data_IF_430265073278
#
_entry.id   IF_430265073278
#
_cell.length_a   1.000
_cell.length_b   1.000
_cell.length_c   1.000
_cell.angle_alpha   90.00
_cell.angle_beta   90.00
_cell.angle_gamma   90.00
#
_symmetry.space_group_name_H-M   'P 1'
#
loop_
_entity.id
_entity.type
_entity.pdbx_description
1 polymer ?
#
# COMPACT_ATOMS: atom_id res chain seq x y z
N UNK A 1 76.05 20.28 -9.69
CA UNK A 1 74.77 19.99 -9.64
C UNK A 1 74.37 20.53 -8.45
N UNK A 2 73.41 21.40 -9.17
CA UNK A 2 73.22 22.39 -7.96
C UNK A 2 71.21 21.73 -7.68
N UNK A 3 70.47 21.26 -6.37
CA UNK A 3 69.56 21.10 -6.22
C UNK A 3 68.60 21.74 -6.13
N UNK A 4 67.44 22.07 -7.17
CA UNK A 4 66.73 23.08 -6.75
C UNK A 4 65.44 22.72 -5.96
N UNK A 5 65.55 23.22 -4.93
CA UNK A 5 64.72 23.35 -3.42
C UNK A 5 63.23 23.80 -4.21
N UNK A 6 62.23 22.88 -4.49
CA UNK A 6 61.40 23.58 -4.63
C UNK A 6 60.69 23.68 -3.04
N UNK A 7 60.57 24.98 -3.03
CA UNK A 7 59.94 26.02 -1.96
C UNK A 7 58.34 25.08 -2.18
N UNK A 8 57.82 24.54 -0.75
CA UNK A 8 56.50 24.10 -1.06
C UNK A 8 55.99 25.15 -0.16
N UNK A 9 55.22 26.24 -1.16
CA UNK A 9 54.30 27.23 -0.10
C UNK A 9 53.67 26.29 0.98
N UNK A 10 53.82 26.59 2.79
CA UNK A 10 52.57 25.36 3.32
C UNK A 10 51.28 26.05 3.22
N UNK A 11 50.26 25.01 3.75
CA UNK A 11 48.84 25.45 3.81
C UNK A 11 49.14 26.34 4.75
N UNK A 12 49.95 27.16 5.37
CA UNK A 12 49.75 27.71 6.66
C UNK A 12 50.63 29.77 6.88
N UNK A 13 50.08 29.75 5.45
CA UNK A 13 50.58 31.49 4.94
C UNK A 13 49.24 32.10 5.02
N UNK A 14 49.65 33.06 5.49
CA UNK A 14 48.13 33.85 5.65
C UNK A 14 48.58 35.36 5.43
N UNK A 15 48.45 36.04 4.61
CA UNK A 15 48.69 37.53 3.85
C UNK A 15 48.16 38.79 4.53
N UNK A 16 49.00 39.32 4.45
CA UNK A 16 49.00 40.97 5.70
C UNK A 16 47.15 41.51 5.28
N UNK A 17 46.69 41.64 4.21
CA UNK A 17 45.81 42.24 3.48
C UNK A 17 44.41 41.43 4.28
N UNK A 18 44.61 39.63 4.56
CA UNK A 18 43.62 39.03 4.85
C UNK A 18 43.25 39.55 6.30
N UNK A 19 44.42 39.91 7.11
CA UNK A 19 43.77 39.91 8.26
C UNK A 19 43.70 41.39 8.77
N UNK A 20 44.53 42.72 7.67
CA UNK A 20 43.66 43.80 7.93
C UNK A 20 41.51 44.12 7.33
N UNK A 21 41.83 43.67 6.50
CA UNK A 21 39.84 43.20 6.17
C UNK A 21 39.75 42.75 7.38
N UNK A 22 39.78 41.51 7.77
CA UNK A 22 39.33 40.70 9.05
C UNK A 22 38.96 42.28 10.20
N UNK A 23 40.27 42.68 10.78
CA UNK A 23 40.59 43.33 11.51
C UNK A 23 39.51 44.44 11.63
N UNK A 24 39.42 45.22 10.08
CA UNK A 24 38.54 46.52 9.82
C UNK A 24 36.86 45.56 10.25
N UNK A 25 36.59 44.31 9.69
CA UNK A 25 35.12 44.14 9.90
C UNK A 25 35.30 44.00 11.51
N UNK A 26 35.85 43.60 11.93
CA UNK A 26 35.78 42.96 13.62
C UNK A 26 35.50 44.35 14.09
N UNK A 27 36.59 45.62 13.65
CA UNK A 27 36.07 46.92 14.42
C UNK A 27 34.73 47.42 13.62
N UNK A 28 34.22 47.70 12.79
CA UNK A 28 33.20 48.03 12.42
C UNK A 28 32.18 47.19 13.12
N UNK A 29 32.54 45.92 13.61
CA UNK A 29 31.23 45.28 14.53
C UNK A 29 31.19 45.95 16.21
N UNK A 30 32.14 46.34 16.04
CA UNK A 30 32.45 46.76 17.16
C UNK A 30 33.39 45.91 18.56
N UNK A 31 33.95 45.16 17.77
CA UNK A 31 34.89 44.12 18.50
C UNK A 31 36.45 44.52 18.64
N UNK A 32 36.85 44.76 19.57
CA UNK A 32 38.60 44.21 19.30
C UNK A 32 39.00 43.11 18.68
N UNK A 33 40.34 43.27 17.64
CA UNK A 33 40.71 42.48 16.94
C UNK A 33 41.63 42.05 17.39
N UNK A 34 41.60 40.62 18.68
CA UNK A 34 42.10 39.67 19.32
C UNK A 34 42.86 38.86 18.53
N UNK A 35 44.04 38.50 18.81
CA UNK A 35 44.22 37.07 18.23
C UNK A 35 43.29 35.81 18.20
N UNK A 36 42.47 35.35 19.10
CA UNK A 36 42.29 34.30 19.16
C UNK A 36 40.58 34.86 18.11
N UNK A 37 39.77 35.93 18.26
CA UNK A 37 39.16 36.27 16.88
C UNK A 37 39.17 36.20 15.61
N UNK A 38 40.74 37.18 15.28
CA UNK A 38 41.28 37.02 14.05
C UNK A 38 41.44 35.55 13.49
N UNK A 39 42.06 35.05 14.25
CA UNK A 39 42.34 33.53 14.40
C UNK A 39 41.09 32.28 14.01
N UNK A 40 40.01 32.53 14.69
CA UNK A 40 38.50 32.19 14.31
C UNK A 40 37.87 32.10 13.32
N UNK A 41 37.91 33.73 12.32
CA UNK A 41 38.11 33.83 10.96
C UNK A 41 38.15 33.32 10.17
N UNK A 42 40.45 33.67 10.69
CA UNK A 42 41.24 33.20 9.50
C UNK A 42 40.55 31.62 9.33
N UNK A 43 40.94 30.97 10.29
CA UNK A 43 40.74 29.42 10.56
C UNK A 43 42.51 29.00 10.20
N UNK A 44 43.41 29.29 9.67
CA UNK A 44 44.54 29.63 9.34
C UNK A 44 45.63 30.02 10.05
N UNK A 45 47.12 29.43 10.12
CA UNK A 45 47.95 30.31 10.76
C UNK A 45 48.41 30.25 12.12
N UNK A 46 49.90 30.68 12.17
CA UNK A 46 49.87 30.54 13.70
C UNK A 46 49.48 31.76 15.18
N UNK A 47 49.29 31.82 15.94
CA UNK A 47 48.78 33.04 16.93
C UNK A 47 50.22 34.02 16.83
N UNK A 48 51.24 33.63 16.75
CA UNK A 48 52.28 34.18 16.99
C UNK A 48 52.62 34.69 15.40
N UNK A 49 52.08 34.41 14.16
CA UNK A 49 51.87 35.16 12.82
C UNK A 49 50.81 35.60 12.98
N UNK A 50 49.34 35.87 13.74
CA UNK A 50 48.49 36.96 13.66
C UNK A 50 49.03 37.86 14.43
N UNK A 51 49.59 37.61 15.54
CA UNK A 51 49.69 38.77 16.02
C UNK A 51 50.68 39.77 15.93
N UNK A 52 51.97 39.07 14.95
CA UNK A 52 52.89 39.99 14.15
C UNK A 52 51.91 41.49 13.27
N UNK A 53 50.76 40.36 12.85
CA UNK A 53 50.08 41.00 11.22
C UNK A 53 48.84 41.92 12.17
N UNK A 54 48.27 41.22 13.15
CA UNK A 54 47.79 42.53 13.75
C UNK A 54 48.43 43.98 14.39
N UNK A 55 49.86 43.35 14.88
CA UNK A 55 50.49 45.00 15.24
C UNK A 55 50.46 45.46 14.05
N UNK A 56 50.54 45.59 13.03
CA UNK A 56 51.31 45.78 11.80
C UNK A 56 49.70 46.68 11.17
N UNK A 57 48.81 45.95 11.30
CA UNK A 57 47.43 46.59 11.49
C UNK A 57 47.40 47.88 11.81
N UNK A 58 47.42 47.76 13.45
CA UNK A 58 47.41 48.71 14.24
C UNK A 58 48.42 50.00 14.18
N UNK A 59 49.17 49.55 13.50
CA UNK A 59 50.23 50.23 12.91
C UNK A 59 50.11 51.43 11.52
N UNK A 60 49.63 50.89 11.02
CA UNK A 60 48.86 51.30 9.70
C UNK A 60 47.34 52.37 10.19
N UNK A 61 46.63 51.89 10.70
CA UNK A 61 45.24 52.21 10.88
C UNK A 61 45.48 53.50 11.50
N UNK A 62 46.71 54.12 12.47
CA UNK A 62 46.87 55.06 13.03
C UNK A 62 47.80 56.20 11.84
N UNK A 63 47.38 56.19 10.67
CA UNK A 63 48.53 56.91 9.87
C UNK A 63 46.96 57.11 8.84
N UNK A 64 46.23 56.22 8.81
CA UNK A 64 45.51 56.40 7.19
C UNK A 64 43.72 56.63 8.15
N UNK A 65 43.48 57.35 8.45
CA UNK A 65 42.37 58.00 8.27
C UNK A 65 41.78 59.28 7.72
N UNK A 66 42.00 59.43 6.60
CA UNK A 66 41.51 60.18 5.92
C UNK A 66 39.69 60.38 5.96
N UNK A 67 38.79 61.10 6.45
CA UNK A 67 37.79 61.11 6.81
C UNK A 67 37.30 61.34 5.26
N UNK A 68 36.74 60.08 5.38
CA UNK A 68 35.52 60.53 4.30
C UNK A 68 34.52 60.32 4.17
N UNK A 69 34.05 62.21 4.03
CA UNK A 69 33.33 62.59 3.94
C UNK A 69 32.04 62.13 2.62
N UNK A 70 31.10 61.61 2.85
CA UNK A 70 29.80 61.08 2.92
C UNK A 70 29.74 62.31 1.90
N UNK A 71 29.81 62.50 0.64
CA UNK A 71 29.32 63.59 -0.67
C UNK A 71 27.99 63.49 -0.73
N UNK A 72 27.05 64.98 -1.14
CA UNK A 72 25.43 64.78 -1.50
C UNK A 72 24.97 63.80 -3.27
N UNK A 73 26.55 63.92 -3.57
CA UNK A 73 26.11 62.50 -4.57
C UNK A 73 26.03 61.51 -4.41
N UNK A 74 26.98 61.10 -3.39
CA UNK A 74 27.38 59.65 -2.79
C UNK A 74 26.16 59.08 -2.33
N UNK A 75 25.29 59.97 -1.51
CA UNK A 75 24.36 59.77 -0.47
C UNK A 75 23.24 59.50 -1.72
N UNK A 76 22.68 60.15 -2.70
CA UNK A 76 22.23 60.24 -3.52
C UNK A 76 22.05 58.62 -4.60
N UNK A 77 23.52 58.56 -4.86
CA UNK A 77 23.53 57.11 -5.57
C UNK A 77 23.13 56.53 -4.99
N UNK A 78 23.33 56.07 -3.61
CA UNK A 78 23.41 55.08 -2.66
C UNK A 78 21.83 54.80 -1.89
N UNK A 79 21.21 56.03 -2.05
CA UNK A 79 19.67 55.81 -2.37
C UNK A 79 19.08 55.69 -3.36
N UNK A 80 19.14 55.48 -4.46
CA UNK A 80 19.00 55.23 -5.69
C UNK A 80 18.97 53.35 -6.10
N UNK A 81 20.36 52.91 -5.38
CA UNK A 81 20.66 51.89 -5.75
C UNK A 81 20.24 50.96 -4.37
N UNK A 82 19.27 51.62 -3.27
CA UNK A 82 18.94 50.90 -2.08
C UNK A 82 17.50 50.60 -2.51
N UNK A 83 16.90 51.90 -2.88
CA UNK A 83 15.59 51.59 -4.05
C UNK A 83 15.43 50.66 -5.12
N UNK A 84 16.19 50.57 -5.97
CA UNK A 84 16.40 49.82 -7.36
C UNK A 84 16.27 48.07 -6.77
N UNK A 85 17.10 48.02 -5.50
CA UNK A 85 17.56 46.65 -5.13
C UNK A 85 16.13 46.49 -4.07
N UNK A 86 15.69 47.39 -3.76
CA UNK A 86 14.77 47.17 -2.28
C UNK A 86 13.10 46.84 -3.76
N UNK A 87 12.65 47.21 -4.31
CA UNK A 87 11.78 47.09 -6.04
C UNK A 87 12.19 46.18 -6.01
N UNK A 88 13.12 45.37 -6.73
CA UNK A 88 13.22 44.07 -7.55
C UNK A 88 13.45 43.13 -6.33
N UNK A 89 13.98 43.26 -4.49
CA UNK A 89 12.96 42.00 -4.37
C UNK A 89 11.65 41.90 -3.91
N UNK A 90 11.15 43.11 -3.82
CA UNK A 90 9.77 42.99 -3.31
C UNK A 90 9.05 42.54 -4.44
N UNK A 91 9.45 42.71 -5.63
CA UNK A 91 9.16 42.38 -6.94
C UNK A 91 9.42 40.71 -6.77
N UNK A 92 9.95 40.15 -6.35
CA UNK A 92 10.25 38.65 -6.37
C UNK A 92 9.44 38.01 -5.40
N UNK A 93 9.51 38.98 -4.10
CA UNK A 93 8.13 38.49 -2.85
C UNK A 93 7.03 38.61 -3.44
N UNK A 94 6.37 39.58 -3.82
CA UNK A 94 5.01 38.94 -4.46
C UNK A 94 5.04 37.93 -5.55
N UNK A 95 5.71 37.52 -6.45
CA UNK A 95 6.24 36.29 -7.62
C UNK A 95 6.13 35.10 -6.63
N UNK A 96 7.05 34.82 -5.74
CA UNK A 96 6.76 33.89 -4.47
C UNK A 96 5.76 33.56 -3.81
N UNK A 97 5.40 34.68 -2.96
CA UNK A 97 3.40 34.99 -2.56
C UNK A 97 2.79 33.77 -3.93
N UNK A 98 2.58 34.52 -4.92
CA UNK A 98 1.76 33.85 -5.58
C UNK A 98 1.80 32.53 -6.12
N UNK A 99 3.33 31.89 -6.15
CA UNK A 99 3.64 30.46 -6.71
C UNK A 99 2.95 29.39 -5.24
N UNK A 100 3.63 29.89 -3.89
CA UNK A 100 2.61 29.75 -3.01
C UNK A 100 1.41 29.72 -2.78
N UNK A 101 0.83 30.56 -3.45
CA UNK A 101 -0.49 30.39 -3.21
C UNK A 101 -1.11 29.61 -4.08
N UNK A 102 -1.01 29.70 -5.23
CA UNK A 102 -1.05 28.41 -6.43
C UNK A 102 -0.77 27.37 -5.87
N UNK A 103 0.70 26.61 -5.49
CA UNK A 103 0.92 25.70 -5.21
C UNK A 103 -0.10 25.42 -4.00
N UNK A 104 -0.45 26.21 -3.14
CA UNK A 104 -1.41 25.70 -1.66
C UNK A 104 -2.46 25.05 -1.91
N UNK A 105 -3.51 25.68 -3.73
CA UNK A 105 -4.51 25.41 -4.10
C UNK A 105 -4.46 24.07 -4.55
N UNK A 106 -3.50 24.22 -5.25
CA UNK A 106 -2.97 22.77 -5.71
C UNK A 106 -2.74 21.59 -4.97
N UNK A 107 -2.26 21.40 -3.60
CA UNK A 107 -2.41 20.92 -2.78
C UNK A 107 -3.51 20.31 -2.04
N UNK A 108 -4.45 21.34 -2.06
CA UNK A 108 -5.92 21.08 -1.08
C UNK A 108 -6.81 20.88 -2.23
N UNK A 109 -6.04 20.82 -3.60
CA UNK A 109 -7.68 20.13 -4.75
C UNK A 109 -6.90 18.65 -4.60
N UNK A 110 -5.75 18.61 -4.38
CA UNK A 110 -4.99 16.67 -4.25
C UNK A 110 -5.36 16.29 -3.16
N UNK A 111 -5.19 16.82 -2.09
CA UNK A 111 -5.76 16.22 -0.64
C UNK A 111 -7.42 15.77 -0.98
N UNK A 112 -7.76 16.75 -1.37
CA UNK A 112 -10.02 16.57 -1.36
C UNK A 112 -9.82 15.48 -2.12
N UNK A 113 -9.05 15.07 -3.13
CA UNK A 113 -9.16 14.25 -3.86
C UNK A 113 -8.88 12.83 -3.92
N UNK A 114 -8.18 13.00 -2.76
CA UNK A 114 -7.18 11.76 -1.63
C UNK A 114 -8.05 11.34 -0.93
N UNK A 115 -8.57 12.25 -0.25
CA UNK A 115 -9.84 11.93 0.64
C UNK A 115 -11.28 11.28 0.12
N UNK A 116 -11.69 11.74 -1.08
CA UNK A 116 -12.35 11.08 -2.05
C UNK A 116 -12.69 9.76 -2.21
N UNK A 117 -10.93 9.10 -2.77
CA UNK A 117 -10.77 8.18 -3.11
C UNK A 117 -10.63 6.97 -2.09
N UNK A 118 -9.96 7.24 -0.99
CA UNK A 118 -9.86 6.90 0.13
C UNK A 118 -10.97 6.06 0.64
N UNK A 119 -12.79 6.79 0.67
CA UNK A 119 -13.46 7.14 0.92
C UNK A 119 -14.67 5.58 -0.39
N UNK A 120 -14.18 6.10 -1.19
CA UNK A 120 -14.61 5.07 -2.23
C UNK A 120 -14.04 3.97 -2.15
N UNK A 121 -12.85 3.51 -1.85
CA UNK A 121 -11.93 2.53 -1.70
C UNK A 121 -12.65 1.75 0.15
N UNK A 122 -12.89 2.36 0.86
CA UNK A 122 -13.31 1.80 2.02
C UNK A 122 -14.72 1.35 1.69
N UNK A 123 -15.38 2.12 1.08
CA UNK A 123 -16.92 1.49 0.89
C UNK A 123 -16.89 0.46 -0.18
N UNK A 124 -15.69 0.07 -0.95
CA UNK A 124 -15.27 -1.04 -2.03
C UNK A 124 -15.10 -1.96 -0.87
N UNK A 125 -14.02 -2.21 -0.66
CA UNK A 125 -13.53 -3.02 0.64
C UNK A 125 -14.73 -3.34 1.64
N UNK A 126 -15.66 -2.63 1.93
CA UNK A 126 -17.31 -3.31 2.70
C UNK A 126 -17.95 -4.26 1.93
N UNK A 127 -18.28 -3.43 0.44
CA UNK A 127 -19.01 -4.57 -0.58
C UNK A 127 -18.52 -5.63 -0.46
N UNK A 128 -17.23 -5.52 -0.98
CA UNK A 128 -16.05 -6.81 -1.60
C UNK A 128 -16.28 -7.72 0.20
N UNK A 129 -16.00 -7.62 1.25
CA UNK A 129 -16.40 -8.35 2.47
C UNK A 129 -17.70 -9.22 2.46
N UNK A 130 -18.63 -8.28 2.30
CA UNK A 130 -20.04 -9.13 2.17
C UNK A 130 -20.16 -9.73 1.00
N UNK A 131 -19.60 -9.66 -0.28
CA UNK A 131 -19.72 -10.59 -1.11
C UNK A 131 -19.33 -11.69 -0.89
N UNK A 132 -17.99 -11.79 -0.41
CA UNK A 132 -17.34 -13.05 -0.19
C UNK A 132 -17.89 -13.83 1.07
N UNK A 133 -18.42 -13.26 1.67
CA UNK A 133 -19.45 -13.94 3.21
C UNK A 133 -20.87 -14.70 2.62
N UNK A 134 -21.68 -13.73 1.76
CA UNK A 134 -22.22 -14.52 0.77
C UNK A 134 -22.54 -15.36 -0.16
N UNK A 135 -20.87 -15.21 -0.41
CA UNK A 135 -20.54 -16.15 -1.80
C UNK A 135 -20.31 -17.82 -0.80
N UNK A 136 -19.45 -17.70 0.29
CA UNK A 136 -19.03 -18.57 1.37
C UNK A 136 -20.59 -19.20 1.92
N UNK A 137 -21.14 -18.28 2.06
CA UNK A 137 -23.07 -19.20 2.79
C UNK A 137 -23.06 -20.06 1.29
N UNK A 138 -23.51 -19.42 0.15
CA UNK A 138 -23.87 -20.19 -1.23
C UNK A 138 -23.28 -21.52 -1.20
N UNK A 139 -22.28 -21.32 -0.93
CA UNK A 139 -21.13 -22.88 -1.30
C UNK A 139 -21.36 -23.58 -0.30
N UNK A 140 -21.57 -22.95 1.14
CA UNK A 140 -22.13 -24.17 1.91
C UNK A 140 -23.58 -24.78 1.78
N UNK A 141 -23.98 -23.95 1.51
CA UNK A 141 -25.64 -24.25 0.66
C UNK A 141 -25.81 -25.45 -0.11
N UNK A 142 -24.77 -24.77 -1.77
CA UNK A 142 -24.61 -25.89 -2.35
C UNK A 142 -24.17 -27.35 -2.38
N UNK A 143 -22.90 -27.22 -1.61
CA UNK A 143 -22.28 -28.51 -0.56
C UNK A 143 -23.85 -29.28 -0.23
N UNK A 144 -24.47 -29.49 1.06
CA UNK A 144 -25.56 -29.25 1.40
C UNK A 144 -26.51 -29.75 0.57
N UNK A 145 -26.72 -29.58 -0.22
CA UNK A 145 -27.68 -29.62 -1.53
C UNK A 145 -27.30 -31.05 -1.86
N UNK A 146 -25.79 -30.83 -2.53
CA UNK A 146 -25.02 -31.83 -3.19
C UNK A 146 -25.21 -33.30 -2.12
N UNK A 147 -25.08 -33.32 -0.95
CA UNK A 147 -25.24 -33.83 0.39
C UNK A 147 -25.94 -35.30 0.24
N UNK A 148 -27.44 -34.08 0.74
CA UNK A 148 -29.09 -34.50 0.27
C UNK A 148 -29.18 -35.41 -0.75
N UNK A 149 -28.95 -34.94 -2.13
CA UNK A 149 -28.73 -35.16 -3.46
C UNK A 149 -28.26 -37.07 -3.28
N UNK A 150 -26.60 -37.30 -2.74
CA UNK A 150 -26.75 -38.29 -2.32
C UNK A 150 -27.22 -39.25 -1.73
N UNK A 151 -27.76 -38.94 -0.55
CA UNK A 151 -28.29 -40.03 0.20
C UNK A 151 -29.71 -40.19 -0.80
N UNK A 152 -30.56 -39.26 -1.53
CA UNK A 152 -31.45 -39.74 -2.35
C UNK A 152 -31.09 -40.58 -3.60
N UNK A 153 -29.92 -41.22 -3.97
CA UNK A 153 -29.45 -41.40 -5.21
C UNK A 153 -29.30 -42.91 -4.50
N UNK A 154 -28.64 -43.13 -3.34
CA UNK A 154 -28.82 -44.22 -2.43
C UNK A 154 -30.12 -44.78 -2.10
N UNK A 155 -31.37 -43.91 -1.79
CA UNK A 155 -32.48 -44.37 -1.50
C UNK A 155 -33.06 -45.11 -3.01
N UNK A 156 -32.82 -44.12 -3.72
CA UNK A 156 -33.34 -44.40 -5.30
C UNK A 156 -32.59 -46.06 -5.49
N UNK A 157 -31.32 -46.01 -5.36
CA UNK A 157 -31.03 -47.33 -5.67
C UNK A 157 -31.39 -48.83 -4.40
N UNK A 158 -31.63 -48.74 -3.53
CA UNK A 158 -32.84 -49.10 -3.24
C UNK A 158 -33.84 -49.35 -2.84
N UNK A 159 -34.15 -48.81 -3.73
CA UNK A 159 -36.00 -48.44 -4.11
C UNK A 159 -35.89 -49.48 -5.35
N UNK A 160 -35.66 -49.57 -6.40
CA UNK A 160 -34.72 -50.45 -7.76
C UNK A 160 -34.69 -51.53 -6.93
N UNK A 161 -33.95 -51.89 -6.21
CA UNK A 161 -33.81 -53.30 -5.76
C UNK A 161 -34.92 -54.10 -4.97
N UNK A 162 -35.54 -53.06 -4.38
CA UNK A 162 -37.05 -53.59 -3.99
C UNK A 162 -38.14 -54.08 -5.31
N UNK A 163 -38.28 -52.81 -6.10
CA UNK A 163 -39.10 -53.17 -7.25
C UNK A 163 -38.81 -54.45 -8.08
N UNK A 164 -37.37 -54.58 -8.19
CA UNK A 164 -37.26 -56.09 -8.75
C UNK A 164 -37.30 -56.97 -8.23
N UNK A 165 -37.41 -57.41 -7.01
CA UNK A 165 -37.82 -57.95 -5.76
C UNK A 165 -39.18 -58.17 -5.86
N UNK A 166 -40.07 -57.18 -5.75
CA UNK A 166 -41.22 -56.99 -5.59
C UNK A 166 -42.07 -58.32 -7.18
N UNK A 167 -41.01 -57.23 -8.43
CA UNK A 167 -42.14 -58.35 -9.88
C UNK A 167 -41.47 -59.80 -9.90
N UNK A 168 -40.31 -59.63 -8.96
CA UNK A 168 -40.20 -61.63 -9.11
C UNK A 168 -41.25 -62.04 -8.31
N UNK A 169 -41.33 -61.60 -7.01
CA UNK A 169 -42.51 -62.13 -6.43
C UNK A 169 -44.14 -62.31 -7.05
N UNK A 170 -44.45 -61.04 -7.67
CA UNK A 170 -45.69 -61.35 -8.59
C UNK A 170 -45.49 -62.15 -9.30
N UNK A 171 -44.43 -62.22 -10.30
CA UNK A 171 -44.52 -63.25 -11.12
C UNK A 171 -44.59 -65.20 -10.84
N UNK A 172 -44.09 -64.75 -9.94
CA UNK A 172 -44.13 -66.49 -8.55
C UNK A 172 -45.23 -66.80 -8.75
N UNK A 173 -46.34 -65.42 -7.68
CA UNK A 173 -47.30 -65.67 -7.66
C UNK A 173 -48.66 -66.06 -8.74
N UNK A 174 -48.24 -65.24 -9.89
CA UNK A 174 -49.11 -65.79 -11.19
C UNK A 174 -48.31 -67.29 -11.40
N UNK A 175 -47.18 -67.44 -10.91
CA UNK A 175 -47.54 -68.75 -11.49
C UNK A 175 -47.87 -70.21 -10.92
N UNK A 176 -47.58 -69.60 -9.13
CA UNK A 176 -48.43 -70.23 -8.32
C UNK A 176 -50.19 -70.60 -8.38
N UNK A 177 -50.44 -68.92 -8.73
CA UNK A 177 -52.12 -69.25 -9.23
C UNK A 177 -52.46 -69.98 -10.37
N UNK A 178 -51.70 -70.24 -11.33
CA UNK A 178 -52.00 -70.97 -12.41
C UNK A 178 -52.04 -72.41 -12.31
N UNK A 179 -50.65 -72.71 -11.27
CA UNK A 179 -50.36 -74.11 -10.81
C UNK A 179 -51.98 -74.64 -9.97
N UNK A 180 -52.07 -73.75 -9.29
CA UNK A 180 -53.78 -74.09 -7.85
C UNK A 180 -54.54 -74.40 -8.62
N UNK A 181 -54.44 -73.56 -10.10
CA UNK A 181 -56.20 -73.77 -10.71
C UNK A 181 -55.87 -74.73 -11.59
N UNK A 182 -54.86 -75.37 -11.72
CA UNK A 182 -54.80 -76.67 -12.71
C UNK A 182 -54.83 -77.79 -11.93
N UNK A 183 -54.57 -77.76 -10.37
CA UNK A 183 -54.54 -79.07 -9.41
C UNK A 183 -55.80 -78.92 -9.07
N UNK A 184 -56.75 -77.61 -9.11
CA UNK A 184 -58.31 -77.49 -9.07
C UNK A 184 -59.02 -78.65 -9.98
N UNK A 185 -58.57 -78.27 -10.95
CA UNK A 185 -58.91 -78.99 -12.24
C UNK A 185 -59.05 -80.13 -12.40
N UNK A 186 -57.78 -80.30 -12.48
CA UNK A 186 -57.54 -82.32 -11.62
C UNK A 186 -58.09 -82.83 -10.50
N UNK A 187 -58.47 -82.30 -9.63
CA UNK A 187 -59.25 -82.91 -8.10
C UNK A 187 -60.91 -82.98 -8.66
N UNK A 188 -61.32 -81.85 -9.74
CA UNK A 188 -62.80 -81.72 -9.94
C UNK A 188 -62.94 -82.98 -11.07
N UNK A 189 -62.10 -83.51 -11.52
CA UNK A 189 -62.16 -84.63 -12.83
C UNK A 189 -61.70 -85.56 -11.84
N UNK A 190 -61.12 -85.77 -10.92
CA UNK A 190 -61.16 -87.22 -10.15
C UNK A 190 -62.42 -87.21 -9.14
N UNK A 191 -63.10 -85.93 -8.48
CA UNK A 191 -64.19 -86.21 -7.74
C UNK A 191 -64.97 -86.46 -8.66
N UNK A 192 -65.15 -85.90 -10.04
CA UNK A 192 -66.21 -86.61 -11.18
C UNK A 192 -66.34 -87.88 -11.53
N UNK A 193 -64.94 -88.44 -11.59
CA UNK A 193 -65.05 -90.62 -11.66
C UNK A 193 -65.33 -90.87 -10.24
N UNK A 194 -64.81 -90.49 -9.43
CA UNK A 194 -65.32 -91.04 -7.82
C UNK A 194 -66.69 -91.16 -7.81
N UNK A 195 -67.40 -90.25 -8.40
CA UNK A 195 -69.00 -90.13 -8.44
C UNK A 195 -69.93 -90.87 -9.40
N UNK A 196 -69.06 -91.14 -10.76
CA UNK A 196 -69.58 -92.10 -11.49
C UNK A 196 -69.43 -93.52 -10.95
N UNK A 197 -67.96 -93.84 -10.19
CA UNK A 197 -67.89 -95.33 -9.79
C UNK A 197 -68.82 -95.57 -8.91
N UNK A 198 -68.73 -94.47 -7.87
CA UNK A 198 -69.71 -95.09 -6.73
C UNK A 198 -71.29 -95.03 -7.40
N UNK A 199 -71.58 -94.11 -8.56
CA UNK A 199 -73.33 -94.75 -9.12
C UNK A 199 -73.21 -95.94 -9.30
N UNK A 200 -71.81 -96.15 -10.07
CA UNK A 200 -71.86 -97.71 -11.02
C UNK A 200 -72.11 -98.67 -9.92
N UNK A 201 -71.54 -98.63 -8.99
CA UNK A 201 -71.09 -99.54 -7.86
C UNK A 201 -72.77 -99.74 -7.03
N UNK A 202 -73.38 -98.37 -7.04
CA UNK A 202 -74.88 -98.56 -6.70
C UNK A 202 -75.73 -99.34 -7.44
N UNK A 203 -75.40 -99.27 -8.45
CA UNK A 203 -76.27 -99.94 -10.08
C UNK A 203 -76.32 -101.13 -9.77
N UNK A 204 -74.62 -102.34 -9.17
CA UNK A 204 -74.21 -102.95 -9.03
C UNK A 204 -75.02 -103.70 -7.88
N UNK A 205 -75.29 -103.41 -7.28
CA UNK A 205 -76.20 -103.54 -5.38
C UNK A 205 -77.65 -103.90 -5.66
N UNK A 206 -78.33 -103.26 -6.65
CA UNK A 206 -79.40 -103.86 -6.87
C UNK A 206 -79.74 -105.24 -8.01
#
# INVERSE_FOLDING_TARGET
MIWRFKVMARKTDIEQSEIDLICKTLEGDGFKATVDRVRAEVGKGSRTTINRMIRVYESNRDTINPEVEVTAETDMILRRLHTAISQEYIGKIKEYQKEIEELKGKMDHYLNESQKYLEEINMLKLIHTKLSEDQKVERERADDAIKRMKTIDEENYKLRDIESAYKILLDQNKELKKSQEKDKKQIESLIQRATVAETKLELLKK
#
